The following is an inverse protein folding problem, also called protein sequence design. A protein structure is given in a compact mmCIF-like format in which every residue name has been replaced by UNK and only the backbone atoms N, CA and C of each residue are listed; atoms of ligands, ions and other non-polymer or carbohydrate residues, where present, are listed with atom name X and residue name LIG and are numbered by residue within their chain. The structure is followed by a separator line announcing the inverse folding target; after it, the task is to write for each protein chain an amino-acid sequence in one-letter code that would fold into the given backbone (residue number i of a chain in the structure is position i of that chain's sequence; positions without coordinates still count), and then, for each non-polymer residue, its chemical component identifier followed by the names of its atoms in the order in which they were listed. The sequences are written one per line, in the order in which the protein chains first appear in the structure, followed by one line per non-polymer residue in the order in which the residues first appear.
data_IF_000774588905
#
_entry.id   IF_000774588905
#
_cell.length_a   1.000
_cell.length_b   1.000
_cell.length_c   1.000
_cell.angle_alpha   90.00
_cell.angle_beta   90.00
_cell.angle_gamma   90.00
#
_symmetry.space_group_name_H-M   'P 1'
#
loop_
_entity.id
_entity.type
_entity.pdbx_description
1 polymer ?
#
# COMPACT_ATOMS: atom_id res chain seq x y z
N UNK A 1 14.49 5.02 4.42
CA UNK A 1 13.36 5.45 3.61
C UNK A 1 13.24 4.07 2.74
N UNK A 2 12.01 3.89 2.58
CA UNK A 2 11.78 2.95 1.30
C UNK A 2 11.36 3.22 0.17
N UNK A 3 12.12 2.46 -0.68
CA UNK A 3 11.65 2.73 -2.06
C UNK A 3 9.94 3.10 -2.73
N UNK A 4 9.55 2.46 -2.29
CA UNK A 4 8.02 2.09 -2.47
C UNK A 4 7.54 3.28 -2.04
N UNK A 5 8.27 4.50 -0.94
CA UNK A 5 7.12 5.27 -0.31
C UNK A 5 7.48 6.37 -1.28
N UNK A 6 8.59 6.37 -2.67
CA UNK A 6 8.66 7.32 -3.77
C UNK A 6 7.44 6.83 -4.28
N UNK A 7 7.12 5.75 -4.78
CA UNK A 7 6.30 5.00 -5.64
C UNK A 7 5.02 6.04 -5.17
N UNK A 8 4.57 5.49 -4.17
CA UNK A 8 3.35 6.22 -3.30
C UNK A 8 3.43 7.34 -3.74
N UNK A 9 4.28 8.25 -3.19
CA UNK A 9 4.50 10.30 -3.47
C UNK A 9 3.94 10.16 -4.90
N UNK A 10 4.63 9.73 -6.14
CA UNK A 10 4.34 9.73 -7.27
C UNK A 10 2.93 9.47 -7.76
N UNK A 11 2.69 8.41 -7.36
CA UNK A 11 1.32 8.13 -7.81
C UNK A 11 -0.11 8.64 -6.98
N UNK A 12 0.53 9.27 -6.07
CA UNK A 12 -0.64 10.05 -5.23
C UNK A 12 -0.85 11.49 -5.93
N UNK A 13 0.86 12.23 -6.12
CA UNK A 13 0.53 13.34 -6.52
C UNK A 13 0.26 13.59 -8.16
N UNK A 14 0.59 12.10 -9.02
CA UNK A 14 -0.08 12.71 -10.36
C UNK A 14 -1.56 12.60 -10.56
N UNK A 15 -1.88 11.55 -9.60
CA UNK A 15 -3.56 11.80 -9.54
C UNK A 15 -3.90 13.48 -9.48
N UNK A 16 -3.38 13.72 -8.52
CA UNK A 16 -3.72 15.44 -7.62
C UNK A 16 -3.48 15.95 -8.92
N UNK A 17 -2.06 15.73 -9.52
CA UNK A 17 -2.05 16.97 -10.67
C UNK A 17 -3.14 17.17 -11.77
N UNK A 18 -3.26 15.67 -12.04
CA UNK A 18 -4.52 15.49 -13.11
C UNK A 18 -5.75 16.16 -13.06
N UNK A 19 -6.09 15.86 -11.49
CA UNK A 19 -7.27 16.14 -10.79
C UNK A 19 -7.75 17.79 -11.22
N UNK A 20 -6.30 18.27 -10.22
CA UNK A 20 -6.45 19.96 -10.10
C UNK A 20 -6.09 20.81 -11.48
N UNK A 21 -4.67 20.24 -12.20
CA UNK A 21 -4.40 20.89 -13.09
C UNK A 21 -5.37 21.01 -14.62
N UNK A 22 -5.88 19.84 -14.57
CA UNK A 22 -6.19 19.03 -15.73
C UNK A 22 -8.06 18.94 -15.83
N UNK A 23 -8.59 18.79 -14.74
CA UNK A 23 -9.57 18.97 -14.62
C UNK A 23 -10.28 17.11 -14.81
N UNK A 24 -9.26 15.81 -15.34
CA UNK A 24 -9.37 14.88 -15.56
C UNK A 24 -9.13 14.09 -14.38
N UNK A 25 -10.36 13.18 -14.07
CA UNK A 25 -10.30 12.25 -12.98
C UNK A 25 -10.14 11.17 -13.74
N UNK A 26 -8.83 10.83 -13.71
CA UNK A 26 -9.10 9.21 -14.41
C UNK A 26 -9.66 8.05 -12.97
N UNK A 27 -9.42 8.30 -11.56
CA UNK A 27 -10.73 7.53 -10.91
C UNK A 27 -11.98 7.34 -11.18
N UNK A 28 -12.55 8.36 -11.87
CA UNK A 28 -13.81 8.24 -12.26
C UNK A 28 -14.09 7.68 -13.67
N UNK A 29 -13.00 7.80 -14.36
CA UNK A 29 -13.00 7.37 -15.56
C UNK A 29 -12.61 6.10 -15.66
N UNK A 30 -11.83 5.37 -15.26
CA UNK A 30 -11.26 4.33 -15.59
C UNK A 30 -11.48 3.13 -14.19
N UNK A 31 -12.20 2.10 -13.93
CA UNK A 31 -12.12 1.20 -12.98
C UNK A 31 -10.89 0.58 -12.86
N UNK A 32 -10.27 0.51 -13.82
CA UNK A 32 -8.91 -0.12 -13.59
C UNK A 32 -8.00 0.70 -12.92
N UNK A 33 -8.06 1.75 -13.02
CA UNK A 33 -6.97 2.42 -12.46
C UNK A 33 -7.56 3.26 -11.22
N UNK A 34 -8.60 3.26 -10.69
CA UNK A 34 -9.43 3.55 -9.40
C UNK A 34 -8.91 1.81 -8.46
N UNK A 35 -9.23 0.71 -8.89
CA UNK A 35 -8.54 -0.36 -8.72
C UNK A 35 -7.17 -0.17 -7.75
N UNK A 36 -6.13 -0.22 -9.05
CA UNK A 36 -4.91 -0.31 -8.98
C UNK A 36 -4.14 0.90 -8.41
N UNK A 37 -4.92 2.35 -7.84
CA UNK A 37 -4.62 2.92 -7.18
C UNK A 37 -4.78 2.76 -5.57
N UNK A 38 -5.96 2.31 -5.26
CA UNK A 38 -6.17 1.79 -3.76
C UNK A 38 -5.00 0.57 -3.98
N UNK A 39 -4.60 -0.49 -4.79
CA UNK A 39 -4.03 -1.70 -4.44
C UNK A 39 -2.84 -1.16 -4.07
N UNK A 40 -2.16 -0.43 -4.64
CA UNK A 40 -0.52 -0.20 -4.90
C UNK A 40 -0.29 1.05 -3.70
N UNK A 41 -1.10 1.99 -3.44
CA UNK A 41 -1.03 2.74 -2.03
C UNK A 41 -1.26 1.82 -0.99
N UNK A 42 -1.49 1.06 -1.22
CA UNK A 42 -2.10 -0.05 0.23
C UNK A 42 -0.42 -0.57 0.51
N UNK A 43 -0.66 -1.55 -1.08
CA UNK A 43 1.07 -1.98 -0.87
C UNK A 43 1.98 -1.19 0.00
N UNK A 44 2.43 0.13 -0.20
CA UNK A 44 3.40 0.87 -0.04
C UNK A 44 3.19 1.10 0.85
N UNK A 45 1.98 1.12 1.93
CA UNK A 45 2.35 2.09 3.00
C UNK A 45 2.75 0.74 3.76
N UNK A 46 2.01 -0.45 3.61
CA UNK A 46 2.28 -1.46 4.58
C UNK A 46 3.85 -1.89 4.48
N UNK A 47 4.37 -2.29 3.17
CA UNK A 47 5.27 -2.24 3.05
C UNK A 47 7.18 -1.56 3.43
N UNK A 48 6.73 -0.20 3.37
CA UNK A 48 7.26 1.01 4.04
C UNK A 48 7.18 1.17 5.45
N UNK A 49 6.16 0.22 6.02
CA UNK A 49 5.98 0.44 7.49
C UNK A 49 6.90 -0.67 7.83
N UNK A 50 6.24 -2.11 7.24
CA UNK A 50 7.15 -2.99 7.47
C UNK A 50 8.87 -3.18 7.48
N UNK A 51 9.38 -2.20 6.25
CA UNK A 51 10.74 -2.21 5.79
C UNK A 51 11.16 -1.42 7.21
N UNK A 52 10.26 -0.32 7.73
CA UNK A 52 11.19 0.47 8.71
C UNK A 52 10.68 -0.45 10.13
N UNK A 53 10.01 -1.26 10.37
CA UNK A 53 9.85 -1.81 11.63
C UNK A 53 11.36 -2.92 11.47
N UNK A 54 11.14 -3.43 10.24
CA UNK A 54 12.69 -4.60 10.17
C UNK A 54 13.87 -3.84 10.33
N UNK A 55 14.05 -2.67 9.62
CA UNK A 55 15.15 -2.00 9.77
C UNK A 55 15.26 -1.38 11.51
N UNK A 56 14.47 -1.08 11.91
CA UNK A 56 14.74 -1.14 13.56
C UNK A 56 15.18 -2.04 14.20
N UNK A 57 14.46 -2.96 14.23
CA UNK A 57 14.60 -3.88 14.59
C UNK A 57 16.50 -5.12 14.47
N UNK A 58 16.80 -4.71 12.98
CA UNK A 58 17.94 -5.39 12.96
C UNK A 58 19.22 -3.93 13.59
N UNK A 59 18.86 -2.77 13.94
CA UNK A 59 19.54 -1.87 14.29
C UNK A 59 19.36 -2.57 15.77
N UNK A 60 18.42 -3.02 16.73
CA UNK A 60 18.75 -2.87 17.61
C UNK A 60 19.21 -4.25 17.91
N UNK A 61 19.55 -5.22 17.07
CA UNK A 61 20.08 -6.45 17.02
C UNK A 61 21.49 -6.64 17.14
N UNK A 62 21.73 -5.37 16.04
CA UNK A 62 23.37 -5.02 15.60
C UNK A 62 23.92 -3.98 16.77
N UNK A 63 23.12 -3.40 17.67
CA UNK A 63 23.54 -2.78 19.13
C UNK A 63 23.91 -3.38 19.94
N UNK A 64 23.09 -4.57 20.22
CA UNK A 64 23.26 -5.59 21.66
C UNK A 64 24.51 -6.04 21.77
N UNK A 65 24.81 -6.06 22.94
CA UNK A 65 26.12 -6.98 23.43
C UNK A 65 26.15 -8.47 23.08
N UNK A 66 25.15 -9.23 23.01
CA UNK A 66 24.94 -10.82 22.54
C UNK A 66 25.33 -11.22 21.58
N UNK A 67 26.47 -11.34 20.81
CA UNK A 67 26.85 -12.08 20.25
C UNK A 67 25.86 -12.80 19.05
N UNK A 68 25.12 -13.85 19.86
CA UNK A 68 24.22 -14.33 19.23
C UNK A 68 23.45 -13.37 18.25
N UNK A 69 22.51 -12.25 18.59
CA UNK A 69 21.51 -11.73 18.14
C UNK A 69 22.39 -11.35 16.67
N UNK A 70 23.53 -10.60 16.75
CA UNK A 70 24.25 -9.90 15.67
C UNK A 70 24.19 -10.88 14.42
N UNK A 71 24.40 -12.28 14.90
CA UNK A 71 24.67 -13.37 13.90
C UNK A 71 23.51 -13.25 13.01
N UNK A 72 22.27 -13.36 13.43
CA UNK A 72 20.75 -12.86 12.83
C UNK A 72 20.53 -11.88 11.40
N UNK A 73 21.27 -10.66 12.15
CA UNK A 73 21.72 -9.70 11.08
C UNK A 73 22.35 -9.73 10.45
N UNK A 74 22.16 -11.01 9.15
CA UNK A 74 22.56 -10.92 7.70
C UNK A 74 21.79 -10.70 6.51
N UNK A 75 22.66 -10.25 5.66
CA UNK A 75 21.56 -9.57 4.48
C UNK A 75 21.17 -11.17 3.75
N UNK A 76 21.08 -12.13 3.78
CA UNK A 76 20.86 -13.17 3.72
C UNK A 76 18.83 -13.52 4.37
N UNK A 77 19.27 -13.24 5.51
CA UNK A 77 17.91 -13.17 6.27
C UNK A 77 17.01 -11.91 5.98
N UNK A 78 17.30 -10.96 6.06
CA UNK A 78 17.05 -9.56 5.52
C UNK A 78 16.34 -10.27 3.86
N UNK A 79 16.77 -10.45 3.08
CA UNK A 79 16.09 -10.65 2.06
C UNK A 79 14.89 -11.42 2.13
N UNK A 80 15.59 -12.91 2.83
CA UNK A 80 14.27 -13.84 3.06
C UNK A 80 12.79 -13.02 3.32
N UNK A 81 13.01 -12.24 4.49
CA UNK A 81 11.72 -11.57 4.99
C UNK A 81 11.16 -10.36 4.43
N UNK A 82 11.95 -9.68 3.85
CA UNK A 82 11.83 -8.46 2.57
C UNK A 82 10.59 -9.73 1.70
N UNK A 83 11.12 -10.21 1.40
CA UNK A 83 10.25 -11.31 -0.02
C UNK A 83 9.15 -12.40 0.73
N UNK A 84 9.38 -12.64 2.06
CA UNK A 84 7.78 -13.21 2.59
C UNK A 84 6.71 -12.07 3.01
N UNK A 85 7.37 -10.93 3.43
CA UNK A 85 6.48 -9.73 3.50
C UNK A 85 5.94 -9.17 2.27
N UNK A 86 6.40 -9.16 1.37
CA UNK A 86 6.36 -8.91 0.27
C UNK A 86 5.10 -9.33 -0.62
N UNK A 87 5.30 -10.97 -0.21
CA UNK A 87 4.18 -12.01 -0.87
C UNK A 87 3.09 -11.46 0.05
N UNK A 88 3.05 -11.27 1.18
CA UNK A 88 2.02 -11.66 2.15
C UNK A 88 0.55 -10.11 1.91
N UNK A 89 1.87 -8.74 1.73
CA UNK A 89 1.16 -7.97 1.40
C UNK A 89 1.02 -7.34 0.20
N UNK A 90 1.21 -8.02 -1.16
CA UNK A 90 0.35 -8.52 -2.72
C UNK A 90 -0.59 -9.66 -2.80
N UNK A 91 -0.73 -10.47 -1.39
CA UNK A 91 -2.00 -11.14 -1.19
C UNK A 91 -2.93 -10.56 -0.16
N UNK A 92 -2.42 -9.94 0.54
CA UNK A 92 -3.63 -8.72 1.46
C UNK A 92 -4.12 -7.62 0.51
N UNK A 93 -3.38 -7.45 -0.66
CA UNK A 93 -4.16 -6.20 -1.19
C UNK A 93 -5.14 -6.37 -2.71
N UNK A 94 -5.00 -7.82 -2.64
CA UNK A 94 -6.25 -8.67 -3.81
C UNK A 94 -7.23 -8.10 -3.17
N UNK A 95 -7.95 -8.38 -2.28
CA UNK A 95 -9.39 -7.54 -2.12
C UNK A 95 -10.05 -5.79 -2.69
N UNK A 96 -8.47 -5.23 -2.68
CA UNK A 96 -8.58 -3.81 -3.10
C UNK A 96 -8.86 -4.13 -4.65
N UNK A 97 -8.51 -5.00 -5.45
CA UNK A 97 -8.60 -5.21 -6.86
C UNK A 97 -9.85 -5.80 -7.22
N UNK A 98 -10.56 -6.27 -6.04
CA UNK A 98 -11.82 -7.48 -6.42
C UNK A 98 -13.10 -6.26 -6.02
N UNK A 99 -12.71 -5.77 -4.60
CA UNK A 99 -14.30 -4.71 -3.90
C UNK A 99 -14.25 -3.74 -4.45
N UNK A 100 -13.39 -2.83 -4.98
CA UNK A 100 -13.32 -1.21 -5.33
C UNK A 100 -13.73 -1.75 -6.35
N UNK A 101 -14.78 -0.70 -6.94
CA UNK A 101 -15.70 -0.51 -8.01
C UNK A 101 -15.63 1.33 -8.70
N UNK A 102 -16.22 1.88 -9.27
CA UNK A 102 -17.06 2.82 -9.70
C UNK A 102 -18.44 2.72 -9.14
N UNK A 103 -18.99 3.17 -8.53
CA UNK A 103 -20.07 3.46 -7.39
C UNK A 103 -20.54 4.94 -7.85
N UNK A 104 -21.91 4.96 -8.14
CA UNK A 104 -22.87 5.78 -8.47
C UNK A 104 -23.41 6.43 -7.10
N UNK A 105 -23.28 7.58 -6.58
CA UNK A 105 -24.18 8.27 -5.62
C UNK A 105 -25.52 8.34 -6.07
N UNK A 106 -26.80 7.46 -4.90
CA UNK A 106 -27.75 7.65 -5.43
C UNK A 106 -28.79 8.72 -5.27
N UNK A 107 -27.96 10.20 -5.05
CA UNK A 107 -29.02 11.25 -4.46
C UNK A 107 -27.96 12.59 -5.57
N UNK A 108 -26.76 12.12 -5.44
CA UNK A 108 -26.07 13.63 -6.68
C UNK A 108 -26.11 12.80 -8.02
N UNK A 109 -26.45 11.81 -8.50
CA UNK A 109 -25.54 10.67 -9.79
C UNK A 109 -24.03 10.94 -10.04
N UNK A 110 -23.58 11.15 -8.90
CA UNK A 110 -21.75 11.86 -8.67
C UNK A 110 -21.41 10.51 -8.62
N UNK A 111 -19.94 10.05 -10.14
CA UNK A 111 -19.61 8.50 -9.76
C UNK A 111 -18.12 8.78 -8.45
N UNK A 112 -17.53 7.99 -7.85
CA UNK A 112 -16.88 7.76 -7.05
C UNK A 112 -16.20 6.42 -7.02
N UNK A 113 -14.98 6.54 -6.70
CA UNK A 113 -14.10 5.07 -7.23
C UNK A 113 -14.54 4.49 -5.07
N UNK A 114 -15.30 3.84 -4.91
CA UNK A 114 -15.63 3.22 -3.66
C UNK A 114 -15.65 1.71 -3.67
N UNK A 115 -15.79 1.14 -2.43
CA UNK A 115 -15.77 -0.68 -2.39
C UNK A 115 -17.65 -0.86 -2.12
N UNK A 116 -17.72 -1.56 -3.10
CA UNK A 116 -19.15 -2.17 -3.00
C UNK A 116 -19.34 -3.25 -2.14
N UNK A 117 -18.77 -3.67 -1.23
CA UNK A 117 -18.54 -4.40 -0.38
C UNK A 117 -18.65 -3.91 1.14
N UNK A 118 -19.68 -4.42 1.86
CA UNK A 118 -20.06 -3.75 3.28
C UNK A 118 -19.31 -4.07 4.58
N UNK A 119 -18.72 -5.71 4.00
CA UNK A 119 -18.18 -6.03 5.05
C UNK A 119 -16.51 -5.78 5.11
N UNK A 120 -16.17 -5.52 3.76
CA UNK A 120 -14.42 -4.93 3.34
C UNK A 120 -14.45 -3.60 3.84
N UNK A 121 -16.06 -2.49 3.61
CA UNK A 121 -15.79 -1.31 4.78
C UNK A 121 -15.66 -1.75 5.64
N UNK A 122 -16.39 -2.06 6.68
CA UNK A 122 -16.42 -2.33 8.11
C UNK A 122 -15.04 -2.45 8.64
N UNK A 123 -14.22 -3.70 7.83
CA UNK A 123 -12.49 -4.06 8.58
C UNK A 123 -11.81 -2.57 8.03
N UNK A 124 -12.14 -1.51 7.31
CA UNK A 124 -11.49 -0.62 7.32
C UNK A 124 -11.77 0.53 8.10
N UNK A 125 -12.76 0.61 8.41
CA UNK A 125 -13.28 2.22 9.44
C UNK A 125 -13.13 1.23 10.83
N UNK A 126 -12.83 -0.05 11.54
CA UNK A 126 -12.54 -0.26 12.96
C UNK A 126 -11.04 -0.63 12.81
#
# INVERSE_FOLDING_TARGET
MSFVNIGNLMAGLLSRIMISGFKLDWTLISPVYCKLRWYGLQFGVLTSFTCTCLAAIDQYMCTNARLEWRQWSTTNVAHRLILIMTIAWLLHGVPYLIYFNLVQAPITGGISCASDNLAFQQYHTY
#
